data_IF_095153110744
#
_entry.id   IF_095153110744
#
_cell.length_a   1.000
_cell.length_b   1.000
_cell.length_c   1.000
_cell.angle_alpha   90.00
_cell.angle_beta   90.00
_cell.angle_gamma   90.00
#
_symmetry.space_group_name_H-M   'P 1'
#
loop_
_entity.id
_entity.type
_entity.pdbx_description
1 polymer ?
#
# COMPACT_ATOMS: atom_id res chain seq x y z
N UNK A 1 8.33 -23.35 -5.79
CA UNK A 1 6.66 -22.93 -5.82
C UNK A 1 7.72 -21.17 -5.06
N UNK A 2 6.53 -20.27 -5.54
CA UNK A 2 7.20 -18.47 -5.51
C UNK A 2 5.60 -18.84 -4.94
N UNK A 3 5.87 -18.10 -2.93
CA UNK A 3 4.68 -17.77 -3.01
C UNK A 3 4.42 -16.42 -3.17
N UNK A 4 3.28 -16.38 -4.42
CA UNK A 4 2.73 -14.92 -4.76
C UNK A 4 1.80 -14.13 -3.64
N UNK A 5 2.16 -13.38 -3.35
CA UNK A 5 1.49 -12.42 -2.08
C UNK A 5 0.95 -11.45 -2.63
N UNK A 6 -0.23 -10.99 -2.95
CA UNK A 6 -1.04 -9.91 -3.01
C UNK A 6 -1.24 -8.89 -1.80
N UNK A 7 -0.73 -7.41 -2.04
CA UNK A 7 -0.95 -6.91 -0.48
C UNK A 7 -2.24 -5.95 -0.91
N UNK A 8 -3.49 -5.62 -0.11
CA UNK A 8 -4.40 -4.74 -0.59
C UNK A 8 -4.59 -3.70 0.34
N UNK A 9 -3.99 -2.34 0.28
CA UNK A 9 -3.93 -1.38 1.56
C UNK A 9 -5.48 -0.39 1.23
N UNK A 10 -6.85 -0.51 1.96
CA UNK A 10 -7.65 0.30 1.75
C UNK A 10 -7.19 1.50 2.25
N UNK A 11 -7.65 3.14 1.64
CA UNK A 11 -6.96 4.25 1.85
C UNK A 11 -8.01 5.42 1.96
N UNK A 12 -8.08 5.98 2.87
CA UNK A 12 -9.12 7.00 3.57
C UNK A 12 -8.46 8.09 4.14
N UNK A 13 -8.15 9.20 3.59
CA UNK A 13 -7.31 10.29 4.33
C UNK A 13 -6.06 10.09 5.08
N UNK A 14 -5.32 9.68 4.47
CA UNK A 14 -4.01 9.35 5.15
C UNK A 14 -2.52 9.43 4.37
N UNK A 15 -2.75 10.40 3.72
CA UNK A 15 -1.76 11.08 3.36
C UNK A 15 -0.26 10.94 4.16
N UNK A 16 -0.33 11.43 5.51
CA UNK A 16 0.51 11.11 6.33
C UNK A 16 1.68 9.83 6.47
N UNK A 17 0.65 8.33 6.24
CA UNK A 17 0.82 7.96 6.84
C UNK A 17 1.17 6.61 5.49
N UNK A 18 0.45 6.97 4.33
CA UNK A 18 0.71 6.09 3.30
C UNK A 18 2.05 5.72 2.90
N UNK A 19 2.92 6.52 2.79
CA UNK A 19 4.32 6.51 2.33
C UNK A 19 4.97 5.80 3.43
N UNK A 20 4.82 5.42 4.55
CA UNK A 20 5.62 5.04 5.33
C UNK A 20 5.18 3.58 5.32
N UNK A 21 3.57 3.41 5.03
CA UNK A 21 3.29 1.89 4.54
C UNK A 21 3.70 1.05 3.57
N UNK A 22 3.92 2.12 2.18
CA UNK A 22 4.15 1.53 1.14
C UNK A 22 5.62 1.38 1.59
N UNK A 23 6.40 2.28 2.31
CA UNK A 23 7.81 1.50 2.51
C UNK A 23 8.04 0.48 3.37
N UNK A 24 7.13 0.06 4.30
CA UNK A 24 7.08 -1.08 5.16
C UNK A 24 7.07 -2.03 4.31
N UNK A 25 6.28 -1.94 3.37
CA UNK A 25 5.55 -3.54 2.21
C UNK A 25 6.75 -3.54 1.60
N UNK A 26 7.50 -2.47 0.82
CA UNK A 26 8.38 -2.39 -0.09
C UNK A 26 9.90 -3.22 0.54
N UNK A 27 10.11 -3.10 2.02
CA UNK A 27 11.24 -3.80 2.55
C UNK A 27 11.06 -5.05 3.70
N UNK A 28 9.82 -5.91 3.34
CA UNK A 28 9.28 -6.96 3.40
C UNK A 28 10.64 -8.18 2.75
N UNK A 29 10.80 -8.89 3.68
CA UNK A 29 12.04 -9.95 3.56
C UNK A 29 10.95 -11.19 2.51
N UNK A 30 10.01 -10.89 1.98
CA UNK A 30 9.30 -11.46 1.00
C UNK A 30 8.72 -10.35 0.08
N UNK A 31 8.95 -10.15 -0.76
CA UNK A 31 8.54 -8.72 -1.81
C UNK A 31 7.21 -9.55 -2.02
N UNK A 32 5.99 -8.41 -1.84
CA UNK A 32 4.87 -9.01 -2.77
C UNK A 32 4.94 -8.69 -4.20
N UNK A 33 3.90 -9.82 -4.59
CA UNK A 33 3.70 -9.96 -6.58
C UNK A 33 2.95 -8.90 -7.04
N UNK A 34 2.02 -7.90 -6.12
CA UNK A 34 1.27 -6.59 -6.58
C UNK A 34 0.90 -6.29 -5.21
N UNK A 35 0.77 -4.73 -4.56
CA UNK A 35 0.49 -3.68 -3.95
C UNK A 35 -0.73 -3.13 -4.47
N UNK A 36 -2.20 -3.54 -4.06
CA UNK A 36 -3.08 -2.87 -4.74
C UNK A 36 -3.51 -1.80 -3.56
N UNK A 37 -3.78 -0.64 -3.89
CA UNK A 37 -4.31 0.47 -3.00
C UNK A 37 -5.85 0.94 -3.59
N UNK A 38 -6.62 0.89 -2.60
CA UNK A 38 -7.84 0.78 -2.83
C UNK A 38 -8.48 2.15 -2.18
N UNK A 39 -8.21 3.32 -2.61
CA UNK A 39 -8.94 4.63 -2.01
C UNK A 39 -9.99 4.70 -2.34
N UNK A 40 -10.74 4.62 -0.91
CA UNK A 40 -12.68 4.93 -0.60
C UNK A 40 -12.76 6.37 -0.39
N UNK A 41 -11.99 7.11 -2.03
CA UNK A 41 -12.68 8.45 -1.72
C UNK A 41 -12.37 9.48 -1.29
N UNK A 42 -11.10 9.45 -0.67
CA UNK A 42 -10.02 10.32 0.06
C UNK A 42 -10.68 11.91 -0.72
N UNK A 43 -10.20 12.63 0.29
CA UNK A 43 -10.52 14.68 -0.45
C UNK A 43 -9.01 15.00 -0.09
N UNK A 44 -8.08 14.18 0.93
CA UNK A 44 -6.82 14.97 1.16
C UNK A 44 -5.59 14.47 -0.28
N UNK A 45 -4.61 14.79 0.11
CA UNK A 45 -3.77 14.84 -1.01
C UNK A 45 -2.80 12.86 -1.16
N UNK A 46 -3.89 11.93 -0.25
CA UNK A 46 -3.54 10.54 -0.33
C UNK A 46 -3.14 10.20 -1.76
N UNK A 47 -3.67 10.76 -2.44
CA UNK A 47 -3.38 10.20 -4.11
C UNK A 47 -2.49 11.27 -4.62
N UNK A 48 -1.02 11.02 -5.02
CA UNK A 48 -0.32 11.85 -5.97
C UNK A 48 -0.68 12.11 -6.88
#
# INVERSE_FOLDING_TARGET
MTLDISVVIPLYNKNYSIVRCLNSVLYQTILPFEIIIVNDGSTDDSLV
#
